data_IF_422452255278
#
_entry.id   IF_422452255278
#
_cell.length_a   1.000
_cell.length_b   1.000
_cell.length_c   1.000
_cell.angle_alpha   90.00
_cell.angle_beta   90.00
_cell.angle_gamma   90.00
#
_symmetry.space_group_name_H-M   'P 1'
#
loop_
_entity.id
_entity.type
_entity.pdbx_description
1 polymer ?
#
# COMPACT_ATOMS: atom_id res chain seq x y z
N UNK A 1 23.80 17.17 14.95
CA UNK A 1 22.93 17.25 16.12
C UNK A 1 22.42 18.79 16.30
N UNK A 2 22.19 19.37 15.52
CA UNK A 2 21.94 21.12 16.05
C UNK A 2 20.93 21.54 14.94
N UNK A 3 20.27 20.71 13.86
CA UNK A 3 19.53 21.46 12.62
C UNK A 3 17.97 21.30 13.04
N UNK A 4 18.04 19.40 13.74
CA UNK A 4 16.52 18.67 14.40
C UNK A 4 16.30 19.40 15.08
N UNK A 5 16.45 20.45 16.03
CA UNK A 5 16.10 21.19 17.04
C UNK A 5 14.33 22.05 16.59
N UNK A 6 15.17 22.75 15.33
CA UNK A 6 15.06 24.31 14.99
C UNK A 6 13.29 23.77 14.88
N UNK A 7 12.97 22.38 13.81
CA UNK A 7 12.15 21.84 13.59
C UNK A 7 11.03 21.24 14.26
N UNK A 8 11.44 20.89 15.86
CA UNK A 8 10.83 20.31 16.77
C UNK A 8 9.92 21.88 17.51
N UNK A 9 11.09 22.44 17.70
CA UNK A 9 10.69 24.04 17.93
C UNK A 9 9.30 24.94 17.70
N UNK A 10 9.70 25.18 15.90
CA UNK A 10 8.98 25.39 14.98
C UNK A 10 7.24 24.58 15.14
N UNK A 11 7.04 23.34 15.28
CA UNK A 11 6.11 22.55 15.68
C UNK A 11 5.00 22.72 16.56
N UNK A 12 5.93 23.11 17.68
CA UNK A 12 5.84 23.66 19.32
C UNK A 12 4.94 24.89 19.09
N UNK A 13 5.86 26.38 18.11
CA UNK A 13 5.43 27.38 18.21
C UNK A 13 4.13 27.49 17.19
N UNK A 14 3.61 26.79 16.41
CA UNK A 14 2.28 26.46 15.64
C UNK A 14 1.67 25.70 16.21
N UNK A 15 1.81 24.84 17.47
CA UNK A 15 0.53 24.15 18.20
C UNK A 15 0.51 25.45 19.52
N UNK A 16 1.40 25.85 19.70
CA UNK A 16 0.74 27.45 20.62
C UNK A 16 0.51 28.38 19.54
N UNK A 17 0.28 29.14 18.96
CA UNK A 17 -0.95 29.77 18.25
C UNK A 17 -1.99 29.24 17.87
N UNK A 18 -1.97 27.74 17.33
CA UNK A 18 -3.80 27.20 17.45
C UNK A 18 -4.33 26.80 18.44
N UNK A 19 -3.54 27.03 20.13
CA UNK A 19 -4.13 27.12 21.21
C UNK A 19 -4.64 28.39 21.59
N UNK A 20 -3.72 29.63 21.25
CA UNK A 20 -4.26 30.61 21.44
C UNK A 20 -5.36 31.14 21.02
N UNK A 21 -5.44 31.12 19.81
CA UNK A 21 -6.28 31.78 19.09
C UNK A 21 -8.03 31.90 19.61
N UNK A 22 -8.36 30.62 20.58
CA UNK A 22 -9.45 30.07 21.37
C UNK A 22 -9.57 31.35 22.81
N UNK A 23 -8.91 32.07 22.75
CA UNK A 23 -9.04 33.20 24.16
C UNK A 23 -9.86 34.35 23.14
N UNK A 24 -11.33 33.69 23.40
CA UNK A 24 -12.40 35.17 23.43
C UNK A 24 -11.98 36.47 24.47
N UNK A 25 -12.01 37.41 24.39
CA UNK A 25 -12.58 38.51 25.25
C UNK A 25 -13.17 38.23 25.56
N UNK A 26 -13.18 37.98 27.05
CA UNK A 26 -14.48 38.34 28.15
C UNK A 26 -14.67 39.46 28.23
N UNK A 27 -15.32 40.66 27.43
CA UNK A 27 -16.22 41.41 27.57
C UNK A 27 -17.52 40.63 28.02
N UNK A 28 -17.39 41.13 29.13
CA UNK A 28 -19.10 40.63 29.84
C UNK A 28 -19.78 41.71 29.41
N UNK A 29 -20.70 40.92 28.28
CA UNK A 29 -22.30 41.41 28.15
C UNK A 29 -22.99 40.47 27.94
N UNK A 30 -23.56 40.41 29.50
CA UNK A 30 -24.96 39.40 30.00
C UNK A 30 -25.79 39.25 29.19
N UNK A 31 -25.47 38.08 28.59
CA UNK A 31 -26.30 37.14 27.12
C UNK A 31 -27.19 36.26 28.33
N UNK A 32 -28.56 36.41 28.78
CA UNK A 32 -29.68 36.12 28.92
C UNK A 32 -29.63 34.12 28.05
N UNK A 33 -28.57 33.36 28.35
CA UNK A 33 -29.19 32.20 27.85
C UNK A 33 -30.51 31.08 28.31
N UNK A 34 -31.20 31.66 26.76
CA UNK A 34 -32.71 30.82 27.58
C UNK A 34 -32.02 29.27 27.47
N UNK A 35 -31.21 28.52 28.10
CA UNK A 35 -30.66 27.61 28.58
C UNK A 35 -32.11 26.98 29.53
N UNK A 36 -33.02 26.33 28.86
CA UNK A 36 -34.00 25.60 29.53
C UNK A 36 -33.27 24.42 30.31
N UNK A 37 -32.42 24.91 31.42
CA UNK A 37 -32.30 23.87 32.27
C UNK A 37 -33.70 23.37 33.21
N UNK A 38 -34.10 22.25 32.81
CA UNK A 38 -35.17 21.99 33.96
C UNK A 38 -35.08 22.05 35.19
N UNK A 39 -35.32 22.98 35.93
CA UNK A 39 -34.93 23.64 36.85
C UNK A 39 -36.51 23.16 37.65
N UNK A 40 -36.51 22.07 38.20
CA UNK A 40 -38.24 21.82 38.81
C UNK A 40 -38.02 22.48 40.21
N UNK A 41 -38.80 23.77 39.61
CA UNK A 41 -39.43 24.72 40.39
C UNK A 41 -40.54 24.07 40.71
N UNK A 42 -40.93 23.67 42.26
CA UNK A 42 -42.09 23.08 42.65
C UNK A 42 -42.47 24.47 43.72
N UNK A 43 -42.85 25.32 42.98
CA UNK A 43 -43.79 26.59 43.38
C UNK A 43 -44.88 26.62 43.00
N UNK A 44 -45.41 26.11 41.95
CA UNK A 44 -46.86 25.71 41.66
C UNK A 44 -47.07 24.66 41.40
N UNK A 45 -47.21 23.20 42.89
CA UNK A 45 -47.52 22.37 42.29
C UNK A 45 -49.42 22.56 43.14
N UNK A 46 -50.54 22.56 42.47
CA UNK A 46 -51.67 23.00 42.41
C UNK A 46 -52.50 21.26 43.55
N UNK A 47 -52.50 21.52 44.76
CA UNK A 47 -52.73 20.41 45.22
C UNK A 47 -54.11 19.16 44.90
N UNK A 48 -54.23 19.73 43.83
CA UNK A 48 -55.75 19.32 42.96
C UNK A 48 -56.23 18.82 41.85
N UNK A 49 -55.22 19.06 40.84
CA UNK A 49 -54.99 18.55 39.40
C UNK A 49 -55.75 16.88 38.84
N UNK A 50 -55.70 16.23 40.07
CA UNK A 50 -56.02 14.87 39.54
C UNK A 50 -57.85 14.81 39.93
N UNK A 51 -58.10 16.09 39.87
CA UNK A 51 -60.55 15.99 40.18
C UNK A 51 -60.75 16.72 38.93
N UNK A 52 -59.82 17.72 38.49
CA UNK A 52 -60.16 18.71 37.26
C UNK A 52 -60.66 17.80 35.75
N UNK A 53 -61.98 18.21 35.51
CA UNK A 53 -62.29 16.62 34.49
C UNK A 53 -61.89 17.08 32.79
N UNK A 54 -61.58 18.87 33.31
CA UNK A 54 -60.71 19.03 31.72
C UNK A 54 -59.47 18.21 31.79
N UNK A 55 -58.70 18.15 32.80
CA UNK A 55 -57.16 17.87 32.95
C UNK A 55 -57.29 16.09 32.60
N UNK A 56 -58.74 15.68 33.28
CA UNK A 56 -58.54 14.18 32.75
C UNK A 56 -58.34 14.50 31.50
N UNK A 57 -59.48 14.90 30.73
CA UNK A 57 -59.58 14.55 29.24
C UNK A 57 -58.15 14.85 28.76
N UNK A 58 -57.50 15.81 29.05
CA UNK A 58 -56.18 16.09 28.22
C UNK A 58 -54.93 14.63 28.96
N UNK A 59 -55.18 14.47 30.00
CA UNK A 59 -54.28 13.16 30.18
C UNK A 59 -54.72 11.99 29.18
N UNK A 60 -55.74 11.78 29.42
CA UNK A 60 -56.40 10.81 28.57
C UNK A 60 -55.77 10.66 27.00
N UNK A 61 -56.17 12.13 26.60
CA UNK A 61 -55.64 12.19 25.28
C UNK A 61 -54.32 11.95 25.32
N UNK A 62 -53.61 12.43 25.79
CA UNK A 62 -52.02 12.20 25.91
C UNK A 62 -51.52 10.82 26.16
N UNK A 63 -51.74 10.07 26.87
CA UNK A 63 -51.93 8.46 27.01
C UNK A 63 -52.45 7.87 25.86
N UNK A 64 -53.55 8.30 25.26
CA UNK A 64 -53.90 7.60 23.92
C UNK A 64 -53.26 7.66 22.92
N UNK A 65 -52.64 9.10 22.57
CA UNK A 65 -51.36 9.38 21.55
C UNK A 65 -49.73 8.74 21.91
N UNK A 66 -49.85 9.00 23.01
CA UNK A 66 -48.47 8.27 23.44
C UNK A 66 -48.46 7.10 23.01
N UNK A 67 -49.55 6.01 23.74
CA UNK A 67 -49.43 4.48 23.35
C UNK A 67 -49.55 4.18 21.87
N UNK A 68 -50.44 4.74 21.42
CA UNK A 68 -50.16 4.55 19.84
C UNK A 68 -48.69 5.00 19.19
N UNK A 69 -48.52 6.05 19.36
CA UNK A 69 -46.73 6.40 19.11
C UNK A 69 -46.01 5.15 19.48
N UNK A 70 -45.80 4.64 20.45
CA UNK A 70 -44.97 3.35 21.07
C UNK A 70 -45.44 2.24 20.41
N UNK A 71 -46.61 1.77 20.10
CA UNK A 71 -46.97 0.94 19.20
C UNK A 71 -46.17 1.31 17.88
N UNK A 72 -46.43 1.76 17.18
CA UNK A 72 -45.69 2.59 15.82
C UNK A 72 -44.18 2.51 15.67
N UNK A 73 -43.53 2.84 17.04
CA UNK A 73 -42.16 2.35 17.08
C UNK A 73 -41.68 1.51 17.01
N UNK A 74 -42.27 0.56 18.02
CA UNK A 74 -42.09 -1.00 18.10
C UNK A 74 -42.39 -1.98 16.97
N UNK A 75 -43.32 -1.43 16.20
CA UNK A 75 -43.25 -2.07 14.65
C UNK A 75 -42.26 -1.62 13.85
N UNK A 76 -42.01 -0.11 13.91
CA UNK A 76 -40.76 0.18 13.32
C UNK A 76 -39.54 -0.27 13.81
N UNK A 77 -39.25 -0.91 14.80
CA UNK A 77 -37.81 -1.38 15.22
C UNK A 77 -38.07 -2.71 15.17
N UNK A 78 -39.32 -3.50 15.40
CA UNK A 78 -39.06 -5.01 14.94
C UNK A 78 -38.92 -5.04 13.35
N UNK A 79 -39.39 -4.55 12.49
CA UNK A 79 -39.39 -4.70 11.26
C UNK A 79 -37.78 -4.32 10.46
N UNK A 80 -37.05 -3.19 11.42
CA UNK A 80 -36.01 -2.74 11.39
C UNK A 80 -34.61 -3.48 11.82
N UNK A 81 -35.04 -4.51 12.96
CA UNK A 81 -33.86 -5.42 13.66
C UNK A 81 -34.33 -6.52 12.75
N UNK A 82 -35.05 -7.21 12.31
CA UNK A 82 -35.75 -8.27 11.09
C UNK A 82 -34.35 -8.16 9.77
N UNK A 83 -34.64 -6.62 9.11
CA UNK A 83 -34.12 -6.42 7.79
C UNK A 83 -32.66 -6.43 7.92
N UNK A 84 -32.00 -5.96 8.98
CA UNK A 84 -30.84 -6.34 9.70
C UNK A 84 -29.95 -7.40 10.00
N UNK A 85 -30.86 -8.57 10.40
CA UNK A 85 -30.71 -9.89 11.10
C UNK A 85 -30.04 -10.59 9.29
N UNK A 86 -31.18 -10.12 8.45
CA UNK A 86 -31.52 -10.86 7.55
C UNK A 86 -30.45 -10.58 6.27
N UNK A 87 -29.82 -9.41 6.19
CA UNK A 87 -28.80 -8.66 5.82
C UNK A 87 -27.01 -9.38 6.31
N UNK A 88 -27.19 -9.59 7.71
CA UNK A 88 -26.39 -9.95 8.08
C UNK A 88 -25.83 -11.37 8.19
N UNK A 89 -26.83 -12.37 7.70
CA UNK A 89 -27.07 -13.89 7.77
C UNK A 89 -26.77 -14.10 5.99
N UNK A 90 -27.32 -12.97 5.54
CA UNK A 90 -26.66 -12.99 4.24
C UNK A 90 -25.21 -12.80 3.57
N UNK A 91 -24.70 -11.61 4.23
CA UNK A 91 -23.41 -11.48 4.52
C UNK A 91 -22.51 -12.68 5.05
N UNK A 92 -22.79 -12.84 5.97
CA UNK A 92 -22.08 -14.61 6.48
C UNK A 92 -22.23 -15.60 5.48
N UNK A 93 -23.49 -16.02 4.95
CA UNK A 93 -23.35 -16.71 3.99
C UNK A 93 -22.32 -16.78 2.94
N UNK A 94 -22.30 -15.61 2.46
CA UNK A 94 -21.30 -14.84 1.01
C UNK A 94 -19.93 -14.78 1.70
N UNK A 95 -19.48 -14.89 2.92
CA UNK A 95 -18.12 -15.15 3.72
C UNK A 95 -18.36 -16.86 3.54
N UNK A 96 -18.56 -17.29 4.09
CA UNK A 96 -18.56 -19.14 4.20
C UNK A 96 -18.73 -19.34 2.78
N UNK A 97 -19.24 -18.98 2.11
CA UNK A 97 -19.32 -19.54 0.35
C UNK A 97 -17.79 -18.86 -0.54
N UNK A 98 -17.52 -17.45 0.30
CA UNK A 98 -16.05 -17.22 -0.18
C UNK A 98 -15.06 -17.72 0.39
N UNK A 99 -14.88 -18.18 1.90
CA UNK A 99 -13.97 -19.04 2.44
C UNK A 99 -13.71 -20.31 2.06
N UNK A 100 -14.79 -21.23 1.51
CA UNK A 100 -15.04 -22.56 0.71
C UNK A 100 -14.63 -22.65 -0.71
N UNK A 101 -14.36 -21.41 -0.88
CA UNK A 101 -13.75 -21.35 -2.24
C UNK A 101 -12.28 -21.55 -2.00
N UNK A 102 -12.16 -20.55 -1.60
CA UNK A 102 -10.58 -20.25 -0.86
C UNK A 102 -9.76 -21.16 -0.55
N UNK A 103 -10.40 -22.39 0.58
CA UNK A 103 -9.54 -23.53 0.90
C UNK A 103 -9.81 -24.48 -0.05
N UNK A 104 -11.30 -24.62 -1.13
CA UNK A 104 -10.40 -25.46 -2.40
C UNK A 104 -9.80 -25.19 -3.27
N UNK A 105 -9.17 -23.67 -3.82
CA UNK A 105 -8.26 -23.27 -4.46
C UNK A 105 -6.99 -23.80 -3.53
N UNK A 106 -6.77 -23.33 -2.87
CA UNK A 106 -5.48 -23.58 -1.27
C UNK A 106 -5.21 -25.15 -1.69
N UNK A 107 -6.16 -25.74 -1.59
CA UNK A 107 -6.03 -27.29 -1.69
C UNK A 107 -5.17 -27.79 -3.05
N UNK A 108 -6.27 -27.02 -4.19
CA UNK A 108 -5.49 -27.37 -5.17
C UNK A 108 -4.18 -27.22 -5.55
N UNK A 109 -3.98 -25.64 -5.25
CA UNK A 109 -2.67 -25.56 -5.56
C UNK A 109 -1.41 -26.27 -4.25
N UNK A 110 -1.64 -26.47 -3.33
CA UNK A 110 -1.05 -27.48 -2.61
C UNK A 110 -0.87 -28.72 -3.31
N UNK A 111 -2.16 -29.49 -3.70
CA UNK A 111 -1.84 -30.73 -4.54
C UNK A 111 -0.60 -30.32 -5.96
N UNK A 112 -0.88 -29.46 -6.52
CA UNK A 112 -0.30 -29.22 -7.95
C UNK A 112 1.22 -28.76 -7.35
N UNK A 113 1.41 -28.46 -6.33
CA UNK A 113 2.95 -28.17 -6.07
C UNK A 113 3.55 -29.20 -5.21
N UNK A 114 3.01 -30.53 -4.65
CA UNK A 114 3.34 -31.45 -4.33
C UNK A 114 3.77 -32.44 -5.48
N UNK A 115 2.88 -32.42 -6.92
CA UNK A 115 3.21 -33.27 -7.87
C UNK A 115 4.47 -32.56 -8.74
N UNK A 116 5.21 -31.24 -8.42
CA UNK A 116 6.30 -30.47 -8.87
C UNK A 116 7.57 -31.19 -7.50
N UNK A 117 7.73 -32.30 -7.86
CA UNK A 117 9.06 -32.73 -6.95
C UNK A 117 10.05 -31.64 -7.41
N UNK A 118 10.74 -31.32 -6.55
CA UNK A 118 12.49 -30.44 -6.04
C UNK A 118 13.29 -30.75 -6.55
N UNK A 119 13.17 -32.00 -7.98
CA UNK A 119 13.88 -32.75 -7.99
C UNK A 119 14.93 -31.73 -9.68
N UNK A 120 14.02 -30.61 -10.48
CA UNK A 120 14.32 -30.02 -11.46
C UNK A 120 13.76 -28.54 -11.50
N UNK A 121 14.84 -27.82 -10.81
CA UNK A 121 14.77 -26.32 -10.57
C UNK A 121 15.94 -26.26 -11.73
N UNK A 122 15.71 -25.90 -13.33
CA UNK A 122 16.84 -25.21 -13.71
C UNK A 122 17.10 -23.54 -13.51
N UNK A 123 18.50 -23.82 -13.10
CA UNK A 123 18.71 -22.68 -12.69
C UNK A 123 17.93 -21.34 -13.32
N UNK A 124 17.10 -20.37 -12.92
CA UNK A 124 16.67 -19.07 -13.13
C UNK A 124 16.31 -18.88 -14.61
N UNK A 125 15.56 -19.20 -14.87
CA UNK A 125 14.43 -18.69 -16.09
C UNK A 125 13.97 -17.08 -15.76
N UNK A 126 14.49 -16.05 -16.27
CA UNK A 126 14.18 -14.91 -15.95
C UNK A 126 12.44 -14.64 -16.56
N UNK A 127 11.75 -15.25 -15.63
CA UNK A 127 10.44 -15.35 -16.19
C UNK A 127 10.21 -13.56 -16.37
N UNK A 128 9.63 -13.30 -17.90
CA UNK A 128 9.12 -12.22 -18.03
C UNK A 128 7.48 -12.20 -17.01
N UNK A 129 7.56 -10.82 -16.31
CA UNK A 129 5.97 -10.86 -15.90
C UNK A 129 5.91 -11.13 -14.48
N UNK A 130 6.44 -10.66 -14.00
CA UNK A 130 5.95 -9.96 -12.30
C UNK A 130 5.47 -8.41 -13.10
N UNK A 131 7.00 -7.90 -13.14
CA UNK A 131 6.83 -6.80 -13.34
C UNK A 131 5.92 -5.95 -14.88
N UNK A 132 6.45 -6.66 -15.77
CA UNK A 132 5.10 -6.48 -16.96
C UNK A 132 3.94 -6.63 -17.01
N UNK A 133 3.87 -7.51 -15.97
CA UNK A 133 2.29 -8.11 -15.80
C UNK A 133 1.60 -7.01 -14.38
N UNK A 134 2.27 -6.84 -13.57
CA UNK A 134 1.80 -5.76 -12.77
C UNK A 134 1.52 -4.39 -13.65
N UNK A 135 2.66 -4.09 -14.17
CA UNK A 135 2.55 -2.49 -15.34
C UNK A 135 1.44 -2.70 -16.11
N UNK A 136 1.17 -4.24 -17.01
CA UNK A 136 -0.50 -4.05 -17.88
C UNK A 136 -1.82 -3.70 -16.76
N UNK A 137 -1.47 -4.62 -15.55
CA UNK A 137 -2.05 -4.98 -14.72
C UNK A 137 -2.99 -3.29 -13.99
N UNK A 138 -2.07 -2.73 -13.93
CA UNK A 138 -1.77 -1.22 -13.31
C UNK A 138 -2.39 -0.48 -15.00
N UNK A 139 -1.90 -0.48 -15.78
CA UNK A 139 -2.47 0.10 -16.68
C UNK A 139 -3.86 -0.27 -16.71
N UNK A 140 -4.40 -1.58 -16.56
CA UNK A 140 -5.79 -1.61 -16.49
C UNK A 140 -6.81 -1.23 -15.40
N UNK A 141 -5.78 -1.26 -14.26
CA UNK A 141 -7.05 -0.55 -13.20
C UNK A 141 -7.15 0.74 -13.08
N UNK A 142 -6.08 1.45 -14.00
CA UNK A 142 -6.07 3.34 -14.15
C UNK A 142 -7.44 3.63 -15.37
N UNK A 143 -7.51 2.64 -16.35
CA UNK A 143 -8.01 2.83 -17.28
C UNK A 143 -9.77 2.63 -16.95
N UNK A 144 -10.37 1.36 -15.70
CA UNK A 144 -11.33 1.22 -15.54
C UNK A 144 -11.72 2.21 -13.93
N UNK A 145 -11.02 2.66 -13.61
CA UNK A 145 -11.12 3.89 -12.34
C UNK A 145 -11.28 4.82 -13.56
N UNK A 146 -10.75 5.47 -14.64
CA UNK A 146 -11.00 6.62 -15.75
C UNK A 146 -12.41 6.76 -16.28
N UNK A 147 -13.56 5.72 -16.23
CA UNK A 147 -14.52 5.66 -17.11
C UNK A 147 -15.67 6.33 -16.07
N UNK A 148 -15.34 5.93 -14.74
CA UNK A 148 -16.10 6.83 -13.35
C UNK A 148 -15.99 7.91 -12.81
N UNK A 149 -14.77 8.71 -13.52
CA UNK A 149 -14.29 10.00 -13.04
C UNK A 149 -13.14 10.52 -13.72
N UNK A 150 -13.05 11.20 -14.39
CA UNK A 150 -12.54 11.56 -15.54
C UNK A 150 -11.27 12.47 -15.09
N UNK A 151 -11.30 13.09 -14.07
CA UNK A 151 -10.00 14.08 -13.48
C UNK A 151 -8.76 13.04 -12.72
N UNK A 152 -9.08 12.09 -12.24
CA UNK A 152 -7.96 11.32 -11.66
C UNK A 152 -6.81 10.91 -12.40
N UNK A 153 -7.29 10.76 -13.28
CA UNK A 153 -6.41 9.82 -14.85
C UNK A 153 -5.24 10.81 -14.67
N UNK A 154 -5.01 11.90 -15.27
CA UNK A 154 -4.63 12.90 -15.46
C UNK A 154 -3.22 13.33 -14.42
N UNK A 155 -3.26 12.61 -13.38
CA UNK A 155 -2.43 13.24 -12.46
C UNK A 155 -1.50 12.66 -12.63
N UNK A 156 -0.19 13.70 -13.34
CA UNK A 156 1.23 13.29 -13.07
C UNK A 156 2.16 12.44 -12.80
N UNK A 157 1.97 11.38 -12.01
CA UNK A 157 2.47 10.19 -11.48
C UNK A 157 3.61 9.09 -12.59
N UNK A 158 1.97 8.69 -13.47
CA UNK A 158 2.12 8.18 -15.01
C UNK A 158 3.86 8.18 -15.80
N UNK A 159 3.68 9.60 -15.66
CA UNK A 159 4.73 10.14 -17.18
C UNK A 159 5.67 10.48 -16.46
N UNK A 160 6.14 10.89 -15.05
CA UNK A 160 7.02 10.98 -14.13
C UNK A 160 7.84 9.28 -14.32
N UNK A 161 7.20 8.79 -13.92
CA UNK A 161 7.56 7.50 -13.31
C UNK A 161 7.96 6.30 -14.22
N UNK A 162 7.31 6.44 -16.01
CA UNK A 162 7.98 6.42 -17.34
C UNK A 162 9.21 7.21 -17.52
N UNK A 163 9.10 8.03 -17.20
CA UNK A 163 10.42 8.86 -17.87
C UNK A 163 11.40 8.73 -16.62
N UNK A 164 11.27 8.12 -15.59
CA UNK A 164 12.35 7.88 -14.60
C UNK A 164 12.67 6.69 -15.22
N UNK A 165 11.84 5.81 -15.39
CA UNK A 165 12.36 4.55 -16.02
C UNK A 165 13.26 4.31 -17.24
N UNK A 166 12.41 4.89 -18.08
CA UNK A 166 13.15 4.99 -19.48
C UNK A 166 14.47 5.84 -19.22
N UNK A 167 14.85 6.29 -18.34
CA UNK A 167 16.39 7.02 -18.22
C UNK A 167 17.08 5.94 -17.59
N UNK A 168 16.69 5.73 -16.29
CA UNK A 168 17.12 4.14 -15.65
C UNK A 168 17.65 2.96 -16.79
N UNK A 169 17.01 2.76 -17.28
CA UNK A 169 17.19 1.73 -18.70
C UNK A 169 18.19 2.13 -19.49
N UNK A 170 18.68 3.51 -20.04
CA UNK A 170 19.76 3.85 -20.55
C UNK A 170 21.01 3.59 -19.66
N UNK A 171 21.15 3.86 -18.63
CA UNK A 171 22.02 4.12 -17.50
C UNK A 171 22.43 2.63 -17.47
N UNK A 172 21.60 1.94 -16.94
CA UNK A 172 21.54 0.18 -16.69
C UNK A 172 22.37 -0.46 -18.28
N UNK A 173 22.21 -0.41 -19.54
CA UNK A 173 22.44 -0.81 -20.34
C UNK A 173 23.69 -0.08 -20.64
N UNK A 174 24.03 1.21 -20.56
CA UNK A 174 25.80 1.44 -20.77
C UNK A 174 26.16 1.19 -19.90
N UNK A 175 25.53 1.01 -18.63
CA UNK A 175 26.91 -0.33 -17.31
C UNK A 175 26.93 -1.19 -18.03
N UNK A 176 26.18 -1.67 -17.86
CA UNK A 176 26.16 -3.66 -18.59
C UNK A 176 27.34 -3.44 -19.85
N UNK A 177 27.29 -2.89 -20.74
CA UNK A 177 28.35 -2.72 -21.92
C UNK A 177 29.55 -2.38 -21.50
N UNK A 178 29.74 -1.87 -20.58
CA UNK A 178 30.98 -1.29 -19.56
C UNK A 178 31.64 -2.71 -18.96
N UNK A 179 30.34 -3.23 -18.36
CA UNK A 179 31.10 -5.09 -17.67
C UNK A 179 31.55 -5.70 -18.19
N UNK A 180 30.57 -6.04 -19.55
CA UNK A 180 30.97 -6.69 -21.28
C UNK A 180 32.10 -6.52 -21.66
N UNK A 181 33.12 -5.08 -21.60
CA UNK A 181 34.27 -5.06 -22.11
C UNK A 181 35.35 -5.52 -20.83
N UNK A 182 35.26 -5.46 -19.72
CA UNK A 182 35.70 -5.87 -18.91
C UNK A 182 35.94 -7.50 -18.66
N UNK A 183 35.13 -8.20 -19.43
CA UNK A 183 35.16 -9.47 -19.76
C UNK A 183 36.51 -10.01 -20.00
N UNK A 184 37.08 -10.64 -20.02
CA UNK A 184 38.28 -11.16 -20.37
C UNK A 184 38.33 -11.37 -22.11
N UNK A 185 39.32 -11.10 -22.92
CA UNK A 185 39.16 -11.37 -23.86
C UNK A 185 37.70 -10.65 -24.94
N UNK A 186 36.78 -10.56 -24.14
CA UNK A 186 35.74 -10.36 -24.72
C UNK A 186 35.65 -8.97 -26.22
N UNK A 187 36.23 -8.06 -25.26
CA UNK A 187 36.42 -6.71 -26.07
C UNK A 187 37.03 -7.36 -27.29
N UNK A 188 38.61 -8.15 -27.30
CA UNK A 188 38.79 -8.35 -28.21
C UNK A 188 38.59 -9.23 -29.37
N UNK A 189 37.49 -10.11 -29.02
CA UNK A 189 36.63 -10.73 -29.80
C UNK A 189 35.70 -9.94 -30.68
N UNK A 190 34.87 -9.42 -29.91
CA UNK A 190 33.35 -8.65 -30.24
C UNK A 190 33.77 -7.11 -30.12
N UNK A 191 34.88 -6.48 -30.25
CA UNK A 191 34.77 -4.59 -30.46
C UNK A 191 33.75 -4.22 -29.84
N UNK A 192 33.26 -3.51 -30.94
CA UNK A 192 32.19 -2.83 -31.14
C UNK A 192 30.88 -2.82 -30.84
N UNK A 193 30.83 -4.84 -31.89
CA UNK A 193 29.74 -5.14 -31.46
C UNK A 193 28.81 -5.77 -29.93
N UNK A 194 29.92 -5.32 -29.18
CA UNK A 194 29.18 -5.45 -27.90
C UNK A 194 28.38 -4.39 -27.17
N UNK A 195 27.94 -2.97 -28.42
CA UNK A 195 27.07 -2.27 -27.79
C UNK A 195 25.57 -3.18 -28.51
N UNK A 196 25.64 -3.86 -29.31
CA UNK A 196 24.51 -4.50 -29.92
C UNK A 196 24.10 -5.58 -29.61
N UNK A 197 24.59 -6.21 -28.77
CA UNK A 197 24.27 -7.27 -27.43
C UNK A 197 23.20 -6.89 -26.37
N UNK A 198 23.70 -5.46 -25.81
CA UNK A 198 22.87 -5.33 -24.33
C UNK A 198 21.66 -4.85 -25.38
N UNK A 199 20.21 -5.10 -24.73
CA UNK A 199 19.27 -4.54 -24.41
C UNK A 199 18.09 -4.16 -23.57
N UNK A 200 17.40 -3.78 -24.04
CA UNK A 200 16.12 -3.65 -22.60
C UNK A 200 15.65 -4.89 -21.99
N UNK A 201 15.54 -5.62 -22.32
CA UNK A 201 15.37 -7.06 -21.68
C UNK A 201 16.75 -8.01 -21.43
N UNK A 202 18.18 -7.80 -21.13
CA UNK A 202 18.82 -8.88 -21.18
C UNK A 202 19.92 -7.88 -20.22
N UNK A 203 20.25 -6.76 -20.31
CA UNK A 203 20.95 -6.00 -19.54
C UNK A 203 21.11 -6.01 -17.92
N UNK A 204 19.85 -6.64 -17.06
CA UNK A 204 19.88 -7.12 -15.77
C UNK A 204 19.75 -8.16 -15.38
N UNK A 205 19.84 -9.12 -16.88
CA UNK A 205 19.53 -10.67 -16.78
C UNK A 205 20.62 -11.43 -16.71
N UNK A 206 21.45 -11.83 -16.26
CA UNK A 206 22.38 -13.11 -15.79
C UNK A 206 22.30 -14.04 -17.30
N UNK A 207 21.26 -14.75 -17.17
CA UNK A 207 21.04 -15.67 -17.58
C UNK A 207 20.65 -15.34 -19.56
N UNK A 208 20.20 -14.68 -19.60
CA UNK A 208 19.81 -13.86 -20.55
C UNK A 208 21.22 -13.00 -21.57
N UNK A 209 21.58 -12.65 -20.78
CA UNK A 209 22.97 -11.67 -21.49
C UNK A 209 23.54 -12.68 -21.72
N UNK A 210 24.35 -14.00 -20.41
CA UNK A 210 25.25 -14.88 -21.18
C UNK A 210 24.88 -15.72 -22.62
N UNK A 211 23.39 -15.81 -22.52
CA UNK A 211 22.86 -16.68 -23.86
C UNK A 211 23.30 -15.83 -25.21
N UNK A 212 22.78 -14.47 -24.93
CA UNK A 212 23.63 -13.35 -25.93
C UNK A 212 24.30 -13.83 -25.88
N UNK A 213 25.46 -13.58 -25.49
CA UNK A 213 26.87 -13.57 -25.55
C UNK A 213 27.56 -14.63 -25.99
N UNK A 214 27.00 -16.30 -25.96
CA UNK A 214 26.95 -17.28 -26.45
C UNK A 214 26.83 -17.70 -27.53
N UNK A 215 25.83 -17.34 -27.93
CA UNK A 215 24.92 -17.42 -29.09
C UNK A 215 25.99 -16.32 -29.83
N UNK A 216 26.55 -15.43 -29.90
CA UNK A 216 27.50 -14.85 -31.07
C UNK A 216 29.24 -14.93 -30.84
N UNK A 217 29.29 -15.43 -29.86
CA UNK A 217 31.10 -15.70 -29.29
C UNK A 217 31.10 -17.56 -29.30
N UNK A 218 30.02 -18.19 -29.69
CA UNK A 218 30.44 -19.41 -29.84
C UNK A 218 30.90 -20.13 -31.45
N UNK A 219 30.14 -19.67 -32.45
CA UNK A 219 30.33 -19.76 -33.95
C UNK A 219 31.20 -18.98 -34.05
N UNK A 220 32.29 -17.94 -33.83
CA UNK A 220 33.30 -17.54 -34.09
C UNK A 220 34.73 -18.45 -33.12
N UNK A 221 34.24 -18.88 -32.06
CA UNK A 221 35.47 -19.67 -31.32
C UNK A 221 35.31 -20.93 -32.29
N UNK A 222 34.42 -21.56 -33.22
CA UNK A 222 34.51 -22.58 -33.73
C UNK A 222 35.21 -22.49 -35.27
N UNK A 223 35.50 -21.50 -35.97
CA UNK A 223 35.75 -21.12 -36.82
C UNK A 223 37.62 -20.70 -36.95
N UNK A 224 38.18 -21.67 -35.97
CA UNK A 224 39.39 -21.85 -36.56
C UNK A 224 41.06 -21.08 -36.87
N UNK A 225 40.87 -19.59 -37.19
CA UNK A 225 41.58 -18.59 -36.73
C UNK A 225 41.65 -18.11 -36.07
N UNK A 226 40.29 -18.35 -35.03
CA UNK A 226 39.86 -17.54 -34.00
C UNK A 226 39.93 -17.83 -32.68
N UNK A 227 40.55 -19.40 -32.59
CA UNK A 227 40.68 -20.17 -31.83
C UNK A 227 42.05 -19.34 -30.81
N UNK A 228 42.58 -18.99 -31.27
CA UNK A 228 44.06 -18.06 -30.57
C UNK A 228 43.45 -16.51 -29.66
N UNK A 229 42.42 -16.56 -29.59
CA UNK A 229 41.82 -15.18 -29.16
C UNK A 229 41.53 -15.87 -27.48
N UNK A 230 41.93 -15.05 -26.33
CA UNK A 230 41.92 -14.97 -25.10
C UNK A 230 40.27 -15.24 -24.57
N UNK A 231 39.21 -14.61 -24.99
CA UNK A 231 37.82 -15.40 -24.72
C UNK A 231 37.59 -16.80 -24.97
N UNK A 232 37.81 -17.23 -26.44
CA UNK A 232 37.47 -18.48 -26.51
C UNK A 232 38.69 -19.69 -25.82
N UNK A 233 39.80 -19.12 -25.82
CA UNK A 233 40.98 -20.30 -25.29
C UNK A 233 40.96 -20.67 -23.87
N UNK A 234 40.58 -18.76 -23.22
CA UNK A 234 39.47 -19.51 -21.43
C UNK A 234 38.14 -20.18 -21.48
N UNK A 235 37.26 -19.61 -22.22
CA UNK A 235 35.64 -20.38 -22.46
C UNK A 235 36.60 -21.62 -23.10
N UNK A 236 36.91 -22.64 -23.69
CA UNK A 236 37.53 -23.80 -23.94
C UNK A 236 38.21 -24.39 -23.29
N UNK A 237 38.68 -23.81 -22.27
CA UNK A 237 39.21 -24.32 -20.52
C UNK A 237 40.71 -24.61 -21.13
N UNK A 238 41.36 -24.07 -22.01
CA UNK A 238 42.89 -24.31 -23.08
C UNK A 238 43.88 -23.44 -22.52
N UNK A 239 43.21 -22.47 -21.19
CA UNK A 239 44.41 -21.73 -19.89
C UNK A 239 44.12 -22.49 -18.54
N UNK A 240 45.18 -21.95 -17.69
CA UNK A 240 44.95 -22.20 -16.32
C UNK A 240 43.72 -21.47 -15.75
N UNK A 241 43.27 -20.76 -16.19
CA UNK A 241 41.88 -20.17 -16.13
C UNK A 241 40.44 -20.78 -15.79
N UNK A 242 39.55 -21.05 -15.38
CA UNK A 242 39.07 -21.60 -14.92
C UNK A 242 37.69 -20.69 -15.82
N UNK A 243 36.76 -21.90 -17.01
CA UNK A 243 35.45 -21.25 -17.91
C UNK A 243 34.90 -20.32 -17.09
N UNK A 244 34.65 -20.71 -16.08
CA UNK A 244 33.31 -19.50 -15.25
C UNK A 244 33.46 -18.50 -15.01
N UNK A 245 35.41 -18.07 -15.25
CA UNK A 245 35.71 -16.68 -15.43
C UNK A 245 34.94 -15.48 -16.23
N UNK A 246 34.79 -16.53 -17.08
CA UNK A 246 34.11 -15.41 -18.43
C UNK A 246 32.22 -15.41 -17.44
N UNK A 247 31.67 -16.31 -17.08
CA UNK A 247 30.58 -16.41 -16.59
C UNK A 247 30.54 -15.78 -15.83
N UNK A 248 31.38 -15.66 -14.94
CA UNK A 248 31.03 -13.99 -13.95
C UNK A 248 31.49 -13.39 -14.21
N UNK A 249 32.16 -13.13 -15.19
CA UNK A 249 32.50 -11.31 -15.53
C UNK A 249 31.10 -11.25 -16.57
N UNK A 250 30.37 -11.95 -16.97
CA UNK A 250 29.26 -11.51 -18.07
C UNK A 250 27.85 -11.62 -16.74
N UNK A 251 27.75 -12.34 -15.54
CA UNK A 251 27.09 -11.84 -14.72
C UNK A 251 27.51 -10.47 -13.89
N UNK A 252 28.84 -10.14 -13.72
CA UNK A 252 29.52 -8.76 -13.19
C UNK A 252 28.66 -7.67 -13.91
N UNK A 253 28.84 -7.96 -15.12
CA UNK A 253 28.47 -7.16 -15.97
C UNK A 253 26.73 -6.69 -15.70
N UNK A 254 25.80 -8.04 -15.50
CA UNK A 254 24.70 -7.51 -15.69
C UNK A 254 24.18 -7.17 -14.17
N UNK A 255 24.68 -7.32 -13.31
CA UNK A 255 24.82 -6.71 -11.96
C UNK A 255 25.42 -5.50 -11.96
N UNK A 256 26.15 -5.28 -12.46
CA UNK A 256 26.25 -3.77 -12.94
C UNK A 256 25.14 -3.13 -13.28
N UNK A 257 24.85 -3.41 -14.36
CA UNK A 257 23.60 -2.71 -15.14
C UNK A 257 22.18 -2.74 -14.55
N UNK A 258 21.88 -3.53 -13.57
CA UNK A 258 20.67 -3.81 -12.39
C UNK A 258 21.14 -2.78 -11.68
N UNK A 259 22.58 -2.53 -10.93
CA UNK A 259 22.22 -1.70 -10.04
C UNK A 259 22.46 0.07 -10.10
N UNK A 260 22.97 0.08 -11.65
CA UNK A 260 23.36 1.10 -11.84
C UNK A 260 21.82 1.63 -12.38
N UNK A 261 20.76 0.70 -12.70
CA UNK A 261 19.37 1.32 -13.28
C UNK A 261 18.62 1.52 -11.63
N UNK A 262 18.74 0.96 -11.14
CA UNK A 262 17.99 0.99 -9.75
C UNK A 262 18.64 2.57 -9.16
N UNK A 263 20.01 2.35 -9.01
CA UNK A 263 20.67 4.15 -8.53
C UNK A 263 19.86 5.38 -9.41
N UNK A 264 19.91 4.93 -10.92
CA UNK A 264 19.53 5.86 -12.00
C UNK A 264 17.99 6.19 -11.57
N UNK A 265 17.17 5.19 -11.25
CA UNK A 265 15.95 5.65 -11.33
C UNK A 265 15.71 6.18 -10.00
N UNK A 266 15.88 5.66 -8.68
CA UNK A 266 15.84 6.35 -7.09
C UNK A 266 16.61 7.76 -7.43
N UNK A 267 17.64 7.94 -7.78
CA UNK A 267 17.70 9.52 -8.38
C UNK A 267 16.91 10.31 -9.43
N UNK A 268 16.17 9.45 -10.35
CA UNK A 268 15.54 10.78 -10.81
C UNK A 268 14.11 10.64 -10.26
N UNK A 269 13.73 10.23 -9.20
CA UNK A 269 12.65 10.52 -8.58
C UNK A 269 12.69 10.91 -7.40
N UNK A 270 14.34 11.47 -6.77
CA UNK A 270 14.71 12.06 -6.04
C UNK A 270 14.91 13.55 -6.55
N UNK A 271 15.23 13.15 -7.59
CA UNK A 271 15.27 14.75 -8.44
C UNK A 271 13.88 15.33 -8.60
N UNK A 272 12.37 14.31 -8.67
CA UNK A 272 11.32 14.95 -9.12
C UNK A 272 10.82 14.91 -7.62
N UNK A 273 11.21 14.21 -6.55
CA UNK A 273 10.16 14.55 -5.49
C UNK A 273 11.57 15.59 -4.44
N UNK A 274 11.58 16.41 -4.46
CA UNK A 274 12.52 17.65 -3.95
C UNK A 274 11.42 17.82 -2.52
N UNK A 275 11.85 18.32 -1.53
CA UNK A 275 11.03 18.57 -0.39
C UNK A 275 10.06 19.53 -0.39
N UNK A 276 10.54 20.59 -1.57
CA UNK A 276 9.60 21.73 -2.03
C UNK A 276 8.51 21.02 -2.13
N UNK A 277 8.53 19.80 -3.58
CA UNK A 277 7.85 19.66 -4.32
C UNK A 277 7.04 18.51 -3.83
N UNK A 278 7.36 18.11 -2.88
CA UNK A 278 6.78 16.72 -2.34
C UNK A 278 5.15 17.07 -2.11
N UNK A 279 5.26 18.44 -1.38
CA UNK A 279 3.67 18.96 -0.77
C UNK A 279 3.08 19.37 -1.99
N UNK A 280 3.38 19.79 -2.97
CA UNK A 280 2.78 20.13 -3.99
C UNK A 280 2.09 19.31 -5.41
N UNK A 281 3.42 17.87 -5.45
CA UNK A 281 3.17 16.56 -5.35
C UNK A 281 1.92 16.31 -5.64
N UNK A 282 0.76 15.85 -6.73
CA UNK A 282 -0.12 15.12 -6.33
C UNK A 282 -0.23 13.59 -5.94
N UNK A 283 0.89 12.71 -6.07
CA UNK A 283 1.58 11.77 -5.43
C UNK A 283 2.22 11.68 -4.06
N UNK A 284 2.60 13.13 -3.74
CA UNK A 284 3.35 13.61 -2.51
C UNK A 284 1.75 13.27 -1.53
N UNK A 285 0.77 14.37 -2.02
CA UNK A 285 -0.23 14.10 -1.43
C UNK A 285 -0.99 12.98 -1.28
N UNK A 286 -1.08 12.13 -2.50
CA UNK A 286 -1.61 10.82 -1.75
C UNK A 286 -0.86 10.00 -1.16
N UNK A 287 0.58 9.99 -0.58
CA UNK A 287 1.20 9.14 0.06
C UNK A 287 0.95 9.69 1.55
N UNK A 288 0.94 11.12 1.64
CA UNK A 288 0.69 11.62 2.76
C UNK A 288 -0.78 11.68 3.63
N UNK A 289 -1.78 11.28 2.64
CA UNK A 289 -3.17 11.06 3.03
C UNK A 289 -2.96 9.75 3.34
N UNK A 290 -2.28 8.59 2.58
CA UNK A 290 -2.22 7.30 3.04
C UNK A 290 -1.73 7.04 4.24
N UNK A 291 -0.62 7.78 4.45
CA UNK A 291 -0.18 7.77 6.02
C UNK A 291 -0.94 8.17 7.21
N UNK A 292 -1.72 9.45 6.75
CA UNK A 292 -2.07 10.09 7.74
C UNK A 292 -3.60 9.21 7.94
N UNK A 293 -4.26 8.17 6.93
CA UNK A 293 -5.28 7.13 7.79
C UNK A 293 -4.35 5.68 8.27
N UNK A 294 -3.67 5.59 7.97
CA UNK A 294 -2.96 4.52 8.63
C UNK A 294 -2.66 4.84 10.06
N UNK A 295 -2.45 5.86 10.27
CA UNK A 295 -2.10 6.77 11.75
C UNK A 295 -3.72 6.75 12.69
N UNK A 296 -4.13 7.32 11.84
CA UNK A 296 -5.76 7.57 12.50
C UNK A 296 -6.54 5.96 12.86
N UNK A 297 -6.22 4.61 11.65
CA UNK A 297 -6.66 3.63 12.35
C UNK A 297 -6.20 3.11 12.98
N UNK A 298 -4.46 3.52 13.15
CA UNK A 298 -3.93 2.88 14.64
C UNK A 298 -4.33 3.55 15.78
N UNK A 299 -4.28 4.81 15.86
CA UNK A 299 -5.13 5.34 17.06
C UNK A 299 -6.44 4.99 17.76
N UNK A 300 -7.41 5.18 16.57
CA UNK A 300 -8.67 4.12 16.70
C UNK A 300 -8.58 2.44 16.95
N UNK A 301 -7.93 2.40 16.85
CA UNK A 301 -7.22 0.45 17.38
C UNK A 301 -6.57 0.34 18.57
N UNK A 302 -5.92 1.49 18.86
CA UNK A 302 -5.64 1.56 19.99
C UNK A 302 -6.35 1.73 21.53
N UNK A 303 -7.30 2.54 20.81
CA UNK A 303 -8.65 3.49 21.75
C UNK A 303 -9.36 1.91 21.83
N UNK A 304 -9.93 1.38 20.88
CA UNK A 304 -10.75 0.40 21.12
C UNK A 304 -10.30 -0.78 22.28
N UNK A 305 -8.99 -0.85 21.94
CA UNK A 305 -7.87 -2.39 22.35
C UNK A 305 -7.53 -1.88 23.72
N UNK A 306 -7.68 -0.46 24.02
CA UNK A 306 -7.62 -0.03 25.63
C UNK A 306 -9.31 -0.41 26.28
N UNK A 307 -10.50 -0.16 25.63
CA UNK A 307 -11.60 0.22 26.05
C UNK A 307 -12.30 -1.52 25.84
N UNK A 308 -11.46 -2.32 25.19
CA UNK A 308 -11.77 -3.73 25.81
C UNK A 308 -11.20 -4.50 26.44
N UNK A 309 -9.56 -4.31 26.77
CA UNK A 309 -9.07 -4.76 27.94
C UNK A 309 -9.85 -3.82 28.97
N UNK A 310 -10.36 -2.84 29.82
CA UNK A 310 -11.07 -2.15 30.53
C UNK A 310 -12.32 -3.06 30.77
N UNK A 311 -13.10 -3.15 29.99
CA UNK A 311 -14.06 -4.15 29.83
C UNK A 311 -13.81 -5.24 30.40
N UNK A 312 -13.03 -6.40 29.68
CA UNK A 312 -12.69 -7.61 30.51
C UNK A 312 -12.42 -7.34 32.17
N UNK A 313 -11.59 -6.81 32.82
CA UNK A 313 -11.20 -6.26 34.08
C UNK A 313 -12.17 -6.08 34.92
N UNK A 314 -13.38 -5.41 34.25
CA UNK A 314 -14.64 -5.08 35.21
C UNK A 314 -15.21 -6.34 35.51
N UNK A 315 -15.44 -6.78 34.12
CA UNK A 315 -16.15 -8.38 34.32
C UNK A 315 -15.68 -9.62 34.89
N UNK A 316 -14.29 -9.47 35.37
CA UNK A 316 -13.65 -10.09 35.91
C UNK A 316 -13.33 -9.74 37.80
N UNK A 317 -13.94 -8.81 37.84
CA UNK A 317 -14.29 -7.90 39.31
C UNK A 317 -15.67 -8.97 39.81
N UNK A 318 -16.64 -8.42 38.79
CA UNK A 318 -18.07 -8.66 38.68
C UNK A 318 -18.34 -10.29 39.23
N UNK A 319 -17.50 -11.29 38.44
CA UNK A 319 -17.41 -13.19 38.91
C UNK A 319 -16.80 -12.57 40.03
N UNK A 320 -15.67 -12.03 40.10
CA UNK A 320 -15.30 -12.74 42.00
C UNK A 320 -16.14 -12.03 43.04
N UNK A 321 -17.46 -10.93 42.42
CA UNK A 321 -18.14 -10.34 43.97
C UNK A 321 -19.40 -11.43 43.91
N UNK A 322 -19.28 -12.41 43.32
CA UNK A 322 -20.92 -13.61 43.02
C UNK A 322 -20.11 -14.71 43.22
N UNK A 323 -18.63 -15.03 43.68
CA UNK A 323 -18.45 -16.33 44.03
C UNK A 323 -18.23 -16.21 45.67
N UNK A 324 -17.99 -15.19 46.33
CA UNK A 324 -18.30 -14.78 47.80
C UNK A 324 -19.80 -15.07 48.60
#
# INVERSE_FOLDING_TARGET
MKVHYINILLFAHALNILVITHKKNTSITHHKSTTRLLCECELYAPVNYDNDPQMKKVMQQFEDRTTQRFHEYDERMKTTRQKYKEQCDKEIHKIILKDKLEKQMAEQFVTLDTDIQSDTIPTCICEKSMADKVEKGCLKCGSILGTAMPEFGLIGGNFVYAAAVNAATKVGIAKAIEGLRDVRGLQMLLGEKIKDLVNVTNYYCKDALLKTVDNIANPICKSDEVGKKLYCTIKLGKQHIPPSTIENGIFEAADMGAAAADEAKAEALKATFTGDTFFSSPLGISLLVTVCIIIILSIIYLILRRRRKKKMKKKLQYIKLLEE
#
